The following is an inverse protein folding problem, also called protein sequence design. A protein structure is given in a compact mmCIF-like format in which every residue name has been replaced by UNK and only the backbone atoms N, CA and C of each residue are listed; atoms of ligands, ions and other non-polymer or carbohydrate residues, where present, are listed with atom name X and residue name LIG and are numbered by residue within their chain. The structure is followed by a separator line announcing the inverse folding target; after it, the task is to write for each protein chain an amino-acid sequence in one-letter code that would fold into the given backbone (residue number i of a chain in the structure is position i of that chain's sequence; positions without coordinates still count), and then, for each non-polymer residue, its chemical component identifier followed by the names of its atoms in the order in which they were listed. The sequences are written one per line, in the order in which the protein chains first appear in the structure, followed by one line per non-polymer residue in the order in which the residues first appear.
data_IF_485975933954
#
_entry.id   IF_485975933954
#
_cell.length_a   1.000
_cell.length_b   1.000
_cell.length_c   1.000
_cell.angle_alpha   90.00
_cell.angle_beta   90.00
_cell.angle_gamma   90.00
#
_symmetry.space_group_name_H-M   'P 1'
#
loop_
_entity.id
_entity.type
_entity.pdbx_description
1 polymer ?
#
# COMPACT_ATOMS: atom_id res chain seq x y z
N UNK A 1 -9.97 -7.95 16.36
CA UNK A 1 -9.36 -8.36 15.14
C UNK A 1 -10.55 -8.88 14.10
N UNK A 2 -9.96 -8.30 13.36
CA UNK A 2 -10.74 -8.63 11.75
C UNK A 2 -10.12 -9.92 11.00
N UNK A 3 -11.23 -10.66 10.70
CA UNK A 3 -11.03 -11.93 9.49
C UNK A 3 -9.81 -12.17 9.17
N UNK A 4 -9.43 -10.90 8.23
CA UNK A 4 -8.58 -10.66 7.39
C UNK A 4 -7.29 -11.26 7.93
N UNK A 5 -6.86 -10.09 9.43
CA UNK A 5 -6.02 -10.72 9.87
C UNK A 5 -5.34 -11.48 10.93
N UNK A 6 -6.55 -12.16 10.95
CA UNK A 6 -6.23 -13.91 11.12
C UNK A 6 -5.73 -14.55 10.15
N UNK A 7 -6.20 -14.37 8.60
CA UNK A 7 -5.30 -15.37 7.75
C UNK A 7 -4.27 -14.86 7.61
N UNK A 8 -3.96 -13.52 8.04
CA UNK A 8 -2.53 -13.11 7.51
C UNK A 8 -1.31 -13.39 8.71
N UNK A 9 -1.74 -13.77 9.45
CA UNK A 9 -1.06 -14.35 10.38
C UNK A 9 -0.58 -16.11 10.61
N UNK A 10 -2.14 -16.55 10.15
CA UNK A 10 -1.34 -18.03 9.81
C UNK A 10 -0.66 -18.79 8.97
N UNK A 11 -0.67 -17.35 7.73
CA UNK A 11 -0.25 -17.60 6.00
C UNK A 11 1.82 -17.11 6.74
N UNK A 12 1.50 -16.58 7.24
CA UNK A 12 3.00 -16.04 7.97
C UNK A 12 3.48 -16.88 8.63
N UNK A 13 2.90 -18.11 9.54
CA UNK A 13 3.59 -18.95 10.63
C UNK A 13 3.98 -19.66 9.42
N UNK A 14 3.13 -20.36 7.91
CA UNK A 14 3.03 -21.40 7.49
C UNK A 14 4.53 -20.54 6.58
N UNK A 15 4.67 -19.89 5.80
CA UNK A 15 5.92 -19.57 5.04
C UNK A 15 6.91 -19.00 6.57
N UNK A 16 7.03 -19.04 7.57
CA UNK A 16 8.21 -19.27 8.68
C UNK A 16 8.59 -20.59 8.60
N UNK A 17 8.04 -21.18 8.53
CA UNK A 17 7.72 -22.66 8.67
C UNK A 17 8.58 -23.52 7.31
N UNK A 18 8.41 -22.81 6.53
CA UNK A 18 8.88 -23.38 5.16
C UNK A 18 10.27 -23.29 4.82
N UNK A 19 10.25 -21.30 5.29
CA UNK A 19 11.99 -20.87 5.26
C UNK A 19 12.45 -21.63 6.13
N UNK A 20 12.72 -22.41 7.32
CA UNK A 20 13.30 -22.98 8.88
C UNK A 20 13.38 -24.53 7.86
N UNK A 21 12.39 -25.02 7.36
CA UNK A 21 12.73 -26.20 6.53
C UNK A 21 14.34 -25.94 5.56
N UNK A 22 14.01 -25.14 4.54
CA UNK A 22 14.70 -24.83 3.71
C UNK A 22 16.53 -24.54 4.13
N UNK A 23 16.57 -24.27 5.25
CA UNK A 23 17.59 -23.92 5.92
C UNK A 23 17.88 -25.29 7.00
N UNK A 24 17.25 -26.87 6.93
CA UNK A 24 17.47 -27.48 7.50
C UNK A 24 17.49 -27.43 9.01
N UNK A 25 16.77 -26.25 9.21
CA UNK A 25 16.56 -25.87 10.77
C UNK A 25 15.50 -26.20 11.12
N UNK A 26 15.18 -26.84 12.80
CA UNK A 26 14.41 -27.60 13.47
C UNK A 26 13.66 -26.15 14.24
N UNK A 27 13.99 -25.14 14.03
CA UNK A 27 13.86 -23.74 15.14
C UNK A 27 13.48 -22.70 14.17
N UNK A 28 12.19 -22.30 14.40
CA UNK A 28 11.90 -20.97 13.30
C UNK A 28 12.24 -19.96 14.33
N UNK A 29 13.33 -19.26 13.03
CA UNK A 29 14.16 -17.85 13.81
C UNK A 29 13.36 -16.86 13.08
N UNK A 30 14.06 -15.76 14.11
CA UNK A 30 13.37 -14.26 14.33
C UNK A 30 13.27 -14.08 12.30
N UNK A 31 14.58 -14.28 11.93
CA UNK A 31 14.67 -13.91 10.49
C UNK A 31 13.82 -14.72 9.40
N UNK A 32 13.72 -15.79 9.63
CA UNK A 32 12.22 -16.67 8.92
C UNK A 32 10.99 -15.79 9.23
N UNK A 33 10.50 -15.44 10.13
CA UNK A 33 9.41 -14.86 10.02
C UNK A 33 9.64 -13.49 9.41
N UNK A 34 10.86 -12.64 9.76
CA UNK A 34 10.60 -11.55 8.93
C UNK A 34 10.61 -11.52 7.39
N UNK A 35 11.14 -12.24 7.02
CA UNK A 35 10.75 -13.05 5.47
C UNK A 35 9.82 -13.39 4.81
N UNK A 36 8.99 -14.27 5.82
CA UNK A 36 7.88 -14.43 5.81
C UNK A 36 6.82 -13.11 5.08
N UNK A 37 6.90 -12.16 6.44
CA UNK A 37 6.39 -11.24 6.51
C UNK A 37 6.41 -10.72 5.28
N UNK A 38 7.71 -10.10 4.53
CA UNK A 38 7.87 -9.41 3.90
C UNK A 38 7.35 -9.79 2.55
N UNK A 39 7.39 -11.16 2.24
CA UNK A 39 6.70 -11.84 1.10
C UNK A 39 5.41 -11.99 0.86
N UNK A 40 5.15 -11.80 2.44
CA UNK A 40 2.99 -12.04 2.48
C UNK A 40 2.69 -10.82 2.37
N UNK A 41 3.62 -9.43 2.89
CA UNK A 41 3.05 -7.71 2.19
C UNK A 41 3.25 -7.83 0.95
N UNK A 42 3.90 -8.56 0.07
CA UNK A 42 4.33 -8.15 -1.47
C UNK A 42 3.45 -8.65 -2.17
N UNK A 43 3.22 -9.81 -1.98
CA UNK A 43 1.95 -10.77 -2.45
C UNK A 43 0.24 -10.10 -2.11
N UNK A 44 -0.18 -9.71 -1.37
CA UNK A 44 -1.10 -8.54 -1.13
C UNK A 44 -1.41 -7.72 -2.05
N UNK A 45 0.26 -6.76 -1.49
CA UNK A 45 0.17 -5.66 -2.85
C UNK A 45 0.15 -6.13 -4.19
N UNK A 46 0.76 -7.06 -4.35
CA UNK A 46 0.32 -7.70 -6.43
C UNK A 46 -0.96 -7.90 -6.51
N UNK A 47 -1.86 -8.68 -5.51
CA UNK A 47 -3.42 -8.94 -5.39
C UNK A 47 -4.21 -8.15 -5.39
N UNK A 48 -4.01 -7.08 -4.73
CA UNK A 48 -4.01 -5.35 -4.67
C UNK A 48 -4.03 -4.58 -6.31
N UNK A 49 -2.97 -5.02 -6.34
CA UNK A 49 -3.01 -3.51 -7.73
C UNK A 49 -3.89 -4.19 -8.97
N UNK A 50 -4.09 -6.04 -8.91
CA UNK A 50 -4.57 -6.94 -10.25
C UNK A 50 -6.32 -6.47 -9.87
N UNK A 51 -6.95 -5.77 -9.02
CA UNK A 51 -7.95 -5.68 -9.22
C UNK A 51 -8.41 -4.37 -9.14
N UNK A 52 -7.57 -3.14 -9.36
CA UNK A 52 -7.70 -1.85 -9.65
C UNK A 52 -8.12 -1.72 -11.13
N UNK A 53 -8.65 -0.67 -11.48
CA UNK A 53 -8.93 -0.47 -12.74
C UNK A 53 -8.45 0.21 -13.11
N UNK A 54 -7.99 0.69 -14.31
CA UNK A 54 -7.04 1.77 -15.10
C UNK A 54 -6.66 3.13 -14.70
N UNK A 55 -8.36 3.78 -14.29
CA UNK A 55 -8.00 5.14 -13.62
C UNK A 55 -7.44 5.04 -12.23
N UNK A 56 -7.82 3.72 -11.45
CA UNK A 56 -7.32 3.77 -10.02
C UNK A 56 -5.51 3.10 -10.10
N UNK A 57 -5.50 2.43 -11.05
CA UNK A 57 -4.12 2.54 -11.61
C UNK A 57 -2.90 3.54 -11.71
N UNK A 58 -3.88 4.63 -12.48
CA UNK A 58 -3.40 5.50 -12.88
C UNK A 58 -3.09 7.06 -12.00
N UNK A 59 -3.79 6.61 -10.84
CA UNK A 59 -3.78 8.05 -9.72
C UNK A 59 -2.99 7.09 -8.77
N UNK A 60 -2.69 5.84 -8.64
CA UNK A 60 -1.77 5.03 -7.61
C UNK A 60 -0.25 5.07 -8.34
N UNK A 61 0.20 5.31 -9.29
CA UNK A 61 1.11 5.23 -10.25
C UNK A 61 1.45 7.00 -9.33
N UNK A 62 0.88 7.75 -9.94
CA UNK A 62 0.73 9.35 -9.96
C UNK A 62 1.35 9.54 -8.19
N UNK A 63 0.88 8.95 -7.46
CA UNK A 63 0.90 8.76 -5.51
C UNK A 63 2.43 8.46 -5.56
N UNK A 64 2.33 7.15 -5.96
CA UNK A 64 3.95 6.74 -5.66
C UNK A 64 5.24 7.45 -6.66
N UNK A 65 5.11 8.02 -7.45
CA UNK A 65 5.95 9.34 -8.05
C UNK A 65 5.89 10.17 -7.70
N UNK A 66 4.91 10.93 -6.85
CA UNK A 66 4.86 12.10 -5.78
C UNK A 66 5.81 11.45 -4.74
N UNK A 67 5.25 10.27 -4.03
CA UNK A 67 6.01 9.95 -2.76
C UNK A 67 7.80 9.54 -2.51
N UNK A 68 8.11 9.71 -3.84
CA UNK A 68 9.23 9.30 -4.33
C UNK A 68 10.42 11.18 -3.74
N UNK A 69 9.59 11.93 -3.83
CA UNK A 69 10.17 13.17 -3.27
C UNK A 69 9.74 13.55 -1.94
N UNK A 70 8.83 12.90 -1.79
CA UNK A 70 8.34 13.45 -0.78
C UNK A 70 7.02 12.29 -0.04
N UNK A 71 7.90 12.23 1.31
CA UNK A 71 7.14 10.70 2.21
C UNK A 71 5.38 11.04 2.53
N UNK A 72 5.01 11.98 2.74
CA UNK A 72 4.03 12.59 3.21
C UNK A 72 3.33 13.87 2.18
N UNK A 73 2.23 13.93 1.63
CA UNK A 73 1.53 14.12 0.83
C UNK A 73 0.48 15.07 1.29
N UNK A 74 0.05 16.21 1.00
CA UNK A 74 -1.22 16.94 1.16
C UNK A 74 -2.02 16.47 -0.19
N UNK A 75 -3.30 16.05 0.21
CA UNK A 75 -4.18 15.95 -0.64
C UNK A 75 -5.04 17.08 -1.62
N UNK A 76 -4.89 17.97 -1.03
CA UNK A 76 -5.24 18.88 -2.01
C UNK A 76 -4.19 19.61 -3.31
N UNK A 77 -2.85 19.55 -2.92
CA UNK A 77 -1.20 19.04 -4.06
C UNK A 77 -1.91 18.37 -4.53
N UNK A 78 -1.94 16.61 -4.16
CA UNK A 78 -1.97 15.85 -4.68
C UNK A 78 -3.86 15.38 -6.39
N UNK A 79 -4.95 16.53 -5.33
CA UNK A 79 -5.68 16.43 -6.57
C UNK A 79 -5.53 17.20 -7.37
N UNK A 80 -4.77 18.40 -7.47
CA UNK A 80 -4.55 19.27 -8.83
C UNK A 80 -3.63 18.58 -9.56
N UNK A 81 -2.70 17.76 -9.18
CA UNK A 81 -2.18 16.92 -9.51
C UNK A 81 -2.50 15.84 -10.26
N UNK A 82 -3.69 15.39 -10.03
CA UNK A 82 -3.95 13.84 -10.13
C UNK A 82 -4.96 14.60 -11.41
N UNK A 83 -6.03 15.49 -11.36
CA UNK A 83 -6.70 16.30 -12.37
C UNK A 83 -6.01 16.42 -13.59
N UNK A 84 -4.70 16.97 -13.61
CA UNK A 84 -4.31 17.03 -15.14
C UNK A 84 -3.41 16.17 -15.54
N UNK A 85 -2.82 15.03 -14.88
CA UNK A 85 -2.47 13.81 -15.29
C UNK A 85 -3.58 12.62 -15.32
N UNK A 86 -4.75 12.48 -14.69
CA UNK A 86 -5.49 11.01 -14.66
C UNK A 86 -6.91 12.00 -15.55
N UNK A 87 -7.24 13.47 -15.17
CA UNK A 87 -8.62 13.90 -15.44
C UNK A 87 -9.71 13.52 -14.91
N UNK A 88 -9.27 13.22 -13.08
CA UNK A 88 -10.39 13.24 -12.53
C UNK A 88 -11.39 14.27 -11.72
N UNK A 89 -12.22 14.00 -11.49
CA UNK A 89 -13.22 15.22 -10.61
C UNK A 89 -13.09 15.09 -9.13
N UNK A 90 -13.04 15.93 -8.43
CA UNK A 90 -12.75 15.85 -6.84
C UNK A 90 -13.40 14.82 -5.96
N UNK A 91 -14.98 14.14 -6.63
CA UNK A 91 -15.52 13.64 -5.57
C UNK A 91 -14.77 12.28 -5.82
N UNK A 92 -14.95 11.87 -7.09
CA UNK A 92 -14.13 10.44 -7.64
C UNK A 92 -12.64 10.34 -6.76
N UNK A 93 -12.01 11.35 -6.99
CA UNK A 93 -10.83 11.39 -6.04
C UNK A 93 -10.77 10.89 -4.86
N UNK A 94 -11.56 11.39 -4.12
CA UNK A 94 -11.74 11.15 -2.63
C UNK A 94 -12.18 9.87 -2.62
N UNK A 95 -13.72 9.44 -3.64
CA UNK A 95 -14.01 8.11 -3.34
C UNK A 95 -12.55 6.76 -3.87
N UNK A 96 -11.16 7.09 -4.55
CA UNK A 96 -10.66 6.49 -4.88
C UNK A 96 -9.40 6.26 -3.50
N UNK A 97 -9.44 7.59 -3.06
CA UNK A 97 -8.34 7.84 -1.92
C UNK A 97 -8.84 6.71 -0.84
N UNK A 98 -9.98 6.98 -0.55
CA UNK A 98 -10.68 6.19 0.65
C UNK A 98 -10.62 4.74 0.59
N UNK A 99 -11.04 4.55 -0.63
CA UNK A 99 -10.70 2.86 -0.88
C UNK A 99 -9.41 2.29 -1.23
N UNK A 100 -8.30 3.12 -1.52
CA UNK A 100 -6.98 2.85 -1.57
C UNK A 100 -6.36 2.62 -0.08
N UNK A 101 -7.04 3.76 0.98
CA UNK A 101 -6.72 3.72 2.37
C UNK A 101 -7.93 2.19 3.32
N UNK A 102 -8.92 1.52 2.58
CA UNK A 102 -9.57 0.65 3.26
C UNK A 102 -8.72 -0.17 2.23
N UNK A 103 -8.08 -0.68 0.78
CA UNK A 103 -7.48 -1.65 0.79
C UNK A 103 -6.07 -1.60 1.44
N UNK A 104 -5.33 -0.93 2.44
CA UNK A 104 -4.28 -0.62 2.99
C UNK A 104 -2.67 -0.50 1.86
N UNK A 105 -3.56 0.28 0.97
CA UNK A 105 -2.15 0.79 0.12
C UNK A 105 -1.93 2.22 0.75
N UNK A 106 -2.33 2.99 1.19
CA UNK A 106 -2.18 4.48 1.75
C UNK A 106 -2.78 4.34 3.14
N UNK A 107 -2.17 5.73 3.62
CA UNK A 107 -2.87 6.01 4.90
C UNK A 107 -3.55 7.55 4.57
N UNK A 108 -4.44 7.75 5.33
CA UNK A 108 -5.00 8.98 4.54
C UNK A 108 -5.41 9.99 6.48
N UNK A 109 -4.30 10.70 6.72
CA UNK A 109 -4.49 11.19 8.04
C UNK A 109 -5.14 12.66 8.22
N UNK A 110 -5.99 13.18 9.16
CA UNK A 110 -6.07 14.74 8.96
C UNK A 110 -5.21 15.36 10.24
N UNK A 111 -4.55 16.40 9.76
CA UNK A 111 -3.61 16.94 10.62
C UNK A 111 -4.21 18.28 10.87
N UNK A 112 -4.76 18.44 12.60
CA UNK A 112 -5.22 19.85 13.00
C UNK A 112 -3.84 20.78 12.95
N UNK A 113 -4.70 21.76 12.11
CA UNK A 113 -3.68 23.53 11.92
C UNK A 113 -4.40 24.19 11.50
N UNK A 114 -4.24 25.04 10.81
CA UNK A 114 -5.14 26.23 10.33
C UNK A 114 -5.79 25.66 8.85
N UNK A 115 -7.00 25.04 9.78
CA UNK A 115 -7.49 24.44 8.47
C UNK A 115 -7.31 22.80 9.26
N UNK A 116 -8.57 22.14 8.50
CA UNK A 116 -7.81 20.52 8.28
C UNK A 116 -7.35 19.96 7.03
N UNK A 117 -6.51 19.75 7.20
CA UNK A 117 -5.35 19.15 6.17
C UNK A 117 -5.23 17.52 6.12
N UNK A 118 -5.40 17.35 4.54
CA UNK A 118 -5.62 15.45 4.92
C UNK A 118 -4.57 15.41 4.39
N UNK A 119 -3.23 14.64 4.57
CA UNK A 119 -2.26 14.13 4.28
C UNK A 119 -2.24 12.28 4.13
N UNK A 120 -1.61 12.34 2.47
CA UNK A 120 -1.69 10.98 2.11
C UNK A 120 -0.09 10.60 2.17
N UNK A 121 0.02 9.30 2.65
CA UNK A 121 1.40 8.59 2.73
C UNK A 121 1.19 7.08 1.87
N UNK A 122 2.07 6.97 1.17
CA UNK A 122 2.22 5.06 0.88
C UNK A 122 2.52 4.42 2.19
N UNK A 123 1.90 3.39 2.17
CA UNK A 123 2.14 2.09 2.85
C UNK A 123 3.30 1.43 2.71
N UNK A 124 3.57 1.48 1.28
CA UNK A 124 4.64 0.42 0.21
C UNK A 124 5.68 1.44 -0.07
N UNK A 125 6.29 0.38 -0.77
CA UNK A 125 7.66 1.15 -1.26
C UNK A 125 7.16 1.96 -2.56
N UNK A 126 7.16 3.10 -2.79
CA UNK A 126 6.53 3.63 -4.53
C UNK A 126 7.27 3.22 -5.28
N UNK A 127 8.61 2.39 -5.10
CA UNK A 127 9.68 1.86 -6.32
C UNK A 127 8.58 0.69 -6.84
N UNK A 128 8.51 -0.11 -5.50
CA UNK A 128 7.98 -1.34 -6.04
C UNK A 128 6.18 -1.18 -6.55
N UNK A 129 5.84 -0.25 -5.85
CA UNK A 129 3.91 -0.02 -6.33
C UNK A 129 4.36 -0.15 -7.94
N UNK A 130 5.69 1.18 -8.55
CA UNK A 130 5.46 1.58 -9.98
C UNK A 130 6.16 0.24 -11.12
N UNK A 131 6.72 -0.85 -10.05
CA UNK A 131 7.31 -2.09 -10.39
C UNK A 131 5.89 -2.61 -10.65
N UNK A 132 5.10 -2.91 -10.19
CA UNK A 132 3.82 -4.09 -9.81
C UNK A 132 2.73 -3.67 -10.55
N UNK A 133 2.79 -2.22 -11.03
CA UNK A 133 1.98 -1.35 -11.59
C UNK A 133 2.14 -1.58 -13.55
N UNK A 134 3.56 -2.00 -13.91
CA UNK A 134 4.17 -1.96 -15.23
C UNK A 134 3.95 -3.19 -16.04
#
# INVERSE_FOLDING_TARGET
MKSGDLRVGIDLLKRAALNAEKRASRVIEREDICRAYDVSRYLHLVHTVKTLKSEEKDLLRTLAELSMNESEMNAGEVFKIAKETVGIGYTRFYEMIKKFDGMRLVNLQYRDGKGRTRVISLRYDPVKIIEYLS
#
